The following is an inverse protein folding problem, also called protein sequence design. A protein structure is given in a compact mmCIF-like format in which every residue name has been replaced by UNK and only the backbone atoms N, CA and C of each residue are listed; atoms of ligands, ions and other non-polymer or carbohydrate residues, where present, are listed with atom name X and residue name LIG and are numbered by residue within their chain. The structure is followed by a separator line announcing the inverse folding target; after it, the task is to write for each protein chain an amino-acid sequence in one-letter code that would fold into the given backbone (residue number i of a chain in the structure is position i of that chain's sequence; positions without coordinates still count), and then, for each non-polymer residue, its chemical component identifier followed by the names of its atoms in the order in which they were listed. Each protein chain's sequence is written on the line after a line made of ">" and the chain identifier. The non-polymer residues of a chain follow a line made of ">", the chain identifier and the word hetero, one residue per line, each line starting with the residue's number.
data_IF_164616051613
#
_entry.id   IF_164616051613
#
_cell.length_a   1.000
_cell.length_b   1.000
_cell.length_c   1.000
_cell.angle_alpha   90.00
_cell.angle_beta   90.00
_cell.angle_gamma   90.00
#
_symmetry.space_group_name_H-M   'P 1'
#
loop_
_entity.id
_entity.type
_entity.pdbx_description
1 polymer ?
#
# COMPACT_ATOMS: atom_id res chain seq x y z
N UNK A 1 10.22 -41.06 39.98
CA UNK A 1 10.85 -40.24 39.47
C UNK A 1 9.92 -39.64 38.27
N UNK A 2 9.34 -38.68 38.11
CA UNK A 2 8.92 -38.01 37.58
C UNK A 2 9.08 -37.55 36.55
N UNK A 3 10.04 -37.51 35.08
CA UNK A 3 10.67 -36.69 34.10
C UNK A 3 9.96 -35.45 34.02
N UNK A 4 10.62 -34.20 34.47
CA UNK A 4 10.42 -32.90 34.50
C UNK A 4 10.31 -32.36 32.74
N UNK A 5 9.40 -32.30 32.10
CA UNK A 5 9.23 -31.58 30.97
C UNK A 5 9.78 -29.95 31.27
N UNK A 6 11.07 -30.34 31.27
CA UNK A 6 11.85 -29.06 30.71
C UNK A 6 11.46 -28.93 29.59
N UNK A 7 10.13 -28.10 28.94
CA UNK A 7 10.10 -27.51 27.77
C UNK A 7 11.29 -26.74 27.45
N UNK A 8 12.13 -26.83 26.71
CA UNK A 8 13.26 -25.64 26.51
C UNK A 8 12.63 -24.13 26.56
N UNK A 9 12.25 -23.21 27.06
CA UNK A 9 12.44 -21.79 26.80
C UNK A 9 13.08 -21.39 25.51
N UNK A 10 12.84 -21.54 24.40
CA UNK A 10 14.09 -20.99 23.26
C UNK A 10 13.96 -19.66 23.44
N UNK A 11 15.14 -18.88 23.27
CA UNK A 11 15.68 -17.81 23.26
C UNK A 11 14.54 -17.00 22.66
N UNK A 12 13.89 -16.37 23.62
CA UNK A 12 12.99 -15.29 23.45
C UNK A 12 13.74 -13.90 22.12
N UNK A 13 13.43 -13.92 20.46
CA UNK A 13 14.26 -13.28 20.29
C UNK A 13 14.25 -11.88 20.35
N UNK A 14 15.58 -11.08 20.48
CA UNK A 14 16.17 -9.85 20.90
C UNK A 14 14.97 -8.91 20.77
N UNK A 15 14.51 -8.54 19.72
CA UNK A 15 13.88 -7.75 18.88
C UNK A 15 12.45 -7.73 19.58
N UNK A 16 12.04 -8.82 20.42
CA UNK A 16 11.12 -9.08 21.48
C UNK A 16 11.32 -8.86 22.74
N UNK A 17 11.93 -8.36 23.23
CA UNK A 17 12.45 -7.87 24.80
C UNK A 17 11.86 -6.61 25.08
N UNK A 18 12.09 -6.41 26.50
CA UNK A 18 12.09 -4.81 26.53
C UNK A 18 13.05 -3.89 26.54
N UNK A 19 14.28 -3.99 26.35
CA UNK A 19 15.56 -3.82 26.66
C UNK A 19 16.01 -3.55 25.12
N UNK A 20 15.34 -4.23 23.91
CA UNK A 20 15.24 -3.57 22.78
C UNK A 20 14.02 -2.49 22.26
N UNK A 21 12.51 -2.69 22.95
CA UNK A 21 11.70 -1.63 23.07
C UNK A 21 12.07 -0.48 23.45
N UNK A 22 13.32 -0.04 24.64
CA UNK A 22 13.48 1.10 25.08
C UNK A 22 14.56 1.71 23.62
N UNK A 23 15.33 0.87 23.43
CA UNK A 23 16.15 1.41 21.85
C UNK A 23 15.64 1.77 20.65
N UNK A 24 14.52 0.58 20.66
CA UNK A 24 13.87 1.14 18.65
C UNK A 24 13.08 2.42 18.54
N UNK A 25 12.49 2.34 20.19
CA UNK A 25 11.94 3.76 20.11
C UNK A 25 12.93 5.32 19.92
N UNK A 26 13.89 5.30 20.53
CA UNK A 26 14.92 5.99 20.20
C UNK A 26 15.72 6.26 18.89
N UNK A 27 15.83 4.64 18.21
CA UNK A 27 16.72 4.75 16.97
C UNK A 27 15.42 5.51 16.06
N UNK A 28 14.11 4.93 16.33
CA UNK A 28 13.30 5.47 15.11
C UNK A 28 13.00 6.87 15.43
N UNK A 29 12.96 7.85 16.56
CA UNK A 29 13.22 9.37 16.80
C UNK A 29 14.05 9.87 16.04
N UNK A 30 15.42 9.29 16.05
CA UNK A 30 17.14 9.39 15.72
C UNK A 30 17.13 9.60 13.87
N UNK A 31 16.51 8.35 13.40
CA UNK A 31 16.53 8.22 11.93
C UNK A 31 15.85 8.75 10.68
N UNK A 32 15.10 10.00 10.92
CA UNK A 32 15.14 11.47 10.50
C UNK A 32 13.72 11.97 10.82
N UNK A 33 13.46 12.75 10.19
CA UNK A 33 12.20 13.68 10.01
C UNK A 33 10.75 12.65 9.48
N UNK A 34 9.98 12.88 10.74
CA UNK A 34 8.57 12.08 11.33
C UNK A 34 7.78 12.73 9.80
N UNK A 35 6.49 11.71 9.87
CA UNK A 35 5.60 11.87 8.32
C UNK A 35 4.68 13.36 8.95
N UNK A 36 5.16 14.30 7.83
CA UNK A 36 4.37 15.43 7.74
C UNK A 36 3.31 15.21 7.97
N UNK A 37 2.22 16.12 8.19
CA UNK A 37 0.89 16.20 7.58
C UNK A 37 0.13 16.46 6.18
N UNK A 38 1.33 16.50 5.74
CA UNK A 38 0.90 17.05 4.15
C UNK A 38 1.10 16.33 3.39
N UNK A 39 2.23 15.18 4.21
CA UNK A 39 1.82 13.58 3.30
C UNK A 39 3.32 14.18 2.30
N UNK A 40 3.75 15.47 2.11
CA UNK A 40 5.21 15.86 1.20
C UNK A 40 6.45 14.88 1.45
N UNK A 41 6.82 14.36 2.54
CA UNK A 41 7.94 13.27 2.82
C UNK A 41 7.56 11.83 2.80
N UNK A 42 6.10 11.68 2.64
CA UNK A 42 5.33 10.13 2.79
C UNK A 42 6.50 8.84 2.02
N UNK A 43 6.97 9.31 0.45
CA UNK A 43 7.71 8.29 0.26
C UNK A 43 9.22 7.41 0.63
N UNK A 44 9.77 8.89 0.93
CA UNK A 44 11.19 8.54 1.92
C UNK A 44 10.67 8.49 3.49
N UNK A 45 9.68 8.58 3.95
CA UNK A 45 9.14 7.95 5.47
C UNK A 45 9.01 6.74 5.46
N UNK A 46 7.98 6.33 4.48
CA UNK A 46 7.56 5.03 4.24
C UNK A 46 8.87 4.01 3.81
N UNK A 47 9.51 4.32 3.19
CA UNK A 47 10.79 3.54 2.83
C UNK A 47 11.51 3.28 4.04
N UNK A 48 11.95 4.63 4.37
CA UNK A 48 12.54 4.47 5.81
C UNK A 48 12.13 3.40 7.38
N UNK A 49 11.11 3.55 7.34
CA UNK A 49 10.49 2.61 8.11
C UNK A 49 10.07 1.16 7.66
N UNK A 50 9.86 1.09 6.91
CA UNK A 50 10.10 -0.37 6.31
C UNK A 50 11.55 -0.78 6.49
N UNK A 51 12.39 -0.08 5.83
CA UNK A 51 14.22 -0.24 5.74
C UNK A 51 14.47 -0.46 7.70
N UNK A 52 13.75 0.17 8.33
CA UNK A 52 13.78 -0.19 9.53
C UNK A 52 13.29 -1.33 10.20
N UNK A 53 12.24 -1.51 10.16
CA UNK A 53 11.66 -2.79 10.67
C UNK A 53 11.99 -4.33 9.57
N UNK A 54 13.04 -4.27 8.69
CA UNK A 54 13.23 -5.20 7.79
C UNK A 54 14.37 -5.75 8.60
N UNK A 55 15.34 -4.06 8.99
CA UNK A 55 16.57 -4.43 9.78
C UNK A 55 16.64 -4.17 11.19
N UNK A 56 15.94 -4.36 12.15
CA UNK A 56 15.56 -4.41 13.38
C UNK A 56 14.55 -5.56 13.71
N UNK A 57 14.02 -5.39 13.00
CA UNK A 57 12.38 -7.14 13.62
C UNK A 57 12.29 -7.99 12.77
N UNK A 58 12.06 -7.72 11.27
CA UNK A 58 12.10 -8.90 10.47
C UNK A 58 11.58 -8.69 9.41
N UNK A 59 12.67 -9.22 8.30
CA UNK A 59 12.10 -8.53 7.23
C UNK A 59 10.62 -9.15 6.41
N UNK A 60 10.36 -8.03 5.38
CA UNK A 60 9.10 -8.11 4.53
C UNK A 60 8.03 -8.28 6.10
N UNK A 61 7.99 -7.94 7.04
CA UNK A 61 6.71 -8.28 8.29
C UNK A 61 5.48 -7.27 7.55
N UNK A 62 5.60 -6.43 7.03
CA UNK A 62 4.34 -5.57 6.43
C UNK A 62 4.13 -6.13 5.11
N UNK A 63 4.81 -6.88 4.54
CA UNK A 63 4.05 -7.29 3.24
C UNK A 63 3.26 -9.08 3.69
N UNK A 64 2.97 -9.38 5.13
CA UNK A 64 2.09 -9.92 5.45
C UNK A 64 0.91 -10.15 5.93
N UNK A 65 0.11 -9.85 5.38
CA UNK A 65 -1.52 -9.53 5.92
C UNK A 65 -2.07 -10.22 7.11
N UNK A 66 -1.13 -11.69 7.33
CA UNK A 66 -1.83 -12.15 8.12
C UNK A 66 -0.82 -12.27 9.69
N UNK A 67 0.72 -11.40 9.85
CA UNK A 67 1.53 -11.07 10.40
C UNK A 67 0.76 -10.81 11.98
N UNK A 68 -0.12 -10.30 12.20
CA UNK A 68 -1.35 -9.70 12.97
C UNK A 68 -1.46 -11.38 13.77
N UNK A 69 -1.88 -12.59 13.12
CA UNK A 69 -2.65 -13.04 13.68
C UNK A 69 -1.78 -14.43 13.84
N UNK A 70 0.03 -14.52 13.70
CA UNK A 70 0.68 -15.41 13.63
C UNK A 70 1.61 -15.00 14.87
N UNK A 71 2.03 -13.68 15.04
CA UNK A 71 2.81 -12.59 15.86
C UNK A 71 2.32 -11.56 16.47
N UNK A 72 1.09 -11.65 17.55
CA UNK A 72 0.15 -10.80 17.89
C UNK A 72 0.85 -9.33 18.64
N UNK A 73 2.21 -10.71 19.41
CA UNK A 73 3.38 -9.44 20.16
C UNK A 73 4.25 -8.41 19.40
N UNK A 74 4.62 -9.93 18.11
CA UNK A 74 5.64 -8.74 17.22
C UNK A 74 5.09 -7.40 16.76
N UNK A 75 3.28 -7.78 16.32
CA UNK A 75 2.76 -6.59 15.22
C UNK A 75 2.63 -5.81 16.18
N UNK A 76 2.46 -5.70 17.45
CA UNK A 76 2.53 -4.53 18.46
C UNK A 76 3.55 -3.85 18.49
N UNK A 77 4.58 -4.44 18.46
CA UNK A 77 6.28 -3.92 18.37
C UNK A 77 6.41 -3.16 17.26
N UNK A 78 6.08 -3.87 16.28
CA UNK A 78 5.78 -2.70 14.18
C UNK A 78 4.77 -1.64 14.66
N UNK A 79 3.76 -1.78 15.16
CA UNK A 79 2.74 -0.71 15.22
C UNK A 79 3.36 0.47 16.16
N UNK A 80 3.93 0.07 17.62
CA UNK A 80 4.77 0.99 18.61
C UNK A 80 5.64 1.38 17.31
N UNK A 81 6.67 1.54 16.77
CA UNK A 81 7.62 1.66 15.75
C UNK A 81 6.90 3.21 14.71
N UNK A 82 5.82 2.13 13.74
CA UNK A 82 5.08 3.13 13.16
C UNK A 82 4.60 4.37 13.84
N UNK A 83 3.75 4.60 14.92
CA UNK A 83 3.33 4.98 16.14
C UNK A 83 4.03 6.51 16.08
N UNK A 84 5.23 5.90 16.72
CA UNK A 84 6.06 6.57 17.15
C UNK A 84 7.01 7.78 16.34
N UNK A 85 6.98 7.19 14.50
CA UNK A 85 7.46 8.14 13.38
C UNK A 85 6.62 8.96 12.91
N UNK A 86 5.08 8.74 13.70
CA UNK A 86 3.86 10.25 13.53
C UNK A 86 4.03 11.10 14.00
N UNK A 87 3.77 11.99 13.73
CA UNK A 87 2.94 13.26 14.15
C UNK A 87 1.32 12.99 15.40
N UNK A 88 1.11 13.70 16.17
CA UNK A 88 0.01 13.13 17.24
C UNK A 88 -1.58 13.14 16.09
N UNK A 89 -1.44 14.00 15.21
CA UNK A 89 -2.79 14.03 14.58
C UNK A 89 -2.78 12.52 13.71
N UNK A 90 -1.77 12.49 13.07
CA UNK A 90 -1.61 11.24 12.36
C UNK A 90 -2.24 9.73 13.17
N UNK A 91 -1.22 10.25 13.93
CA UNK A 91 -1.36 8.86 15.47
C UNK A 91 -2.45 8.77 15.43
N UNK A 92 -3.45 9.81 15.87
CA UNK A 92 -4.85 9.47 16.25
C UNK A 92 -5.50 8.79 15.33
N UNK A 93 -5.85 8.84 13.86
CA UNK A 93 -6.03 8.72 12.78
C UNK A 93 -5.87 7.04 13.00
N UNK A 94 -4.97 6.17 13.59
CA UNK A 94 -4.76 5.36 13.27
C UNK A 94 -4.69 4.26 14.69
N UNK A 95 -4.93 5.11 15.61
CA UNK A 95 -5.47 4.50 17.19
C UNK A 95 -5.93 3.07 16.92
N UNK A 96 -7.08 3.14 16.30
CA UNK A 96 -7.76 1.88 16.15
C UNK A 96 -7.11 1.09 15.44
N UNK A 97 -6.46 1.23 14.55
CA UNK A 97 -6.01 0.52 13.39
C UNK A 97 -5.16 -1.46 14.17
N UNK A 98 -5.85 -2.48 13.67
CA UNK A 98 -6.26 -3.92 14.64
C UNK A 98 -4.58 -4.58 14.41
N UNK A 99 -3.57 -3.95 12.77
CA UNK A 99 -2.93 -4.30 12.87
C UNK A 99 -1.48 -2.98 12.38
N UNK A 100 -0.41 -3.40 12.31
CA UNK A 100 0.79 -2.56 11.56
C UNK A 100 0.37 -2.47 10.19
N UNK A 101 -0.21 -3.72 9.67
CA UNK A 101 -0.37 -3.75 8.24
C UNK A 101 -1.74 -2.89 7.80
N UNK A 102 -2.23 -2.63 8.73
CA UNK A 102 -3.63 -1.96 8.79
C UNK A 102 -3.39 -0.45 8.98
N UNK A 103 -2.36 -0.04 9.83
CA UNK A 103 -1.99 1.08 10.41
C UNK A 103 -1.16 2.14 8.93
N UNK A 104 -0.79 0.97 8.32
CA UNK A 104 0.49 1.32 7.17
C UNK A 104 -0.49 1.59 5.88
N UNK A 105 -2.01 1.12 5.77
CA UNK A 105 -2.91 0.92 5.05
C UNK A 105 -3.48 2.49 4.69
N UNK A 106 -3.80 2.84 6.39
CA UNK A 106 -4.62 4.14 7.04
C UNK A 106 -3.98 5.04 6.54
N UNK A 107 -2.25 5.18 6.94
CA UNK A 107 -1.36 6.07 6.56
C UNK A 107 -1.54 6.56 4.93
N UNK A 108 -0.89 5.15 4.22
CA UNK A 108 -1.35 5.60 2.94
C UNK A 108 -2.24 6.60 2.17
N UNK A 109 -3.51 5.86 2.77
CA UNK A 109 -4.64 6.34 2.35
C UNK A 109 -4.86 7.90 2.79
N UNK A 110 -4.13 8.87 3.76
CA UNK A 110 -4.52 10.03 4.32
C UNK A 110 -3.08 11.02 3.06
N UNK A 111 -2.53 10.34 2.52
CA UNK A 111 -1.82 11.28 1.57
C UNK A 111 -1.90 10.44 0.24
N UNK A 112 -2.67 9.37 -0.30
CA UNK A 112 -2.92 9.11 -1.25
C UNK A 112 -4.31 8.89 -1.92
N UNK A 113 -4.56 9.87 -2.89
CA UNK A 113 -5.71 10.23 -3.44
C UNK A 113 -5.65 9.80 -5.14
N UNK A 114 -6.04 8.11 -4.93
CA UNK A 114 -6.05 7.53 -6.16
C UNK A 114 -7.16 8.05 -6.83
N UNK A 115 -7.08 7.95 -8.14
CA UNK A 115 -7.78 8.37 -9.49
C UNK A 115 -7.75 6.80 -10.19
N UNK A 116 -9.15 6.71 -10.62
CA UNK A 116 -9.62 6.01 -11.85
C UNK A 116 -9.23 6.21 -12.85
N UNK A 117 -9.14 7.75 -13.05
CA UNK A 117 -9.68 8.06 -14.69
C UNK A 117 -7.70 8.27 -14.39
N UNK A 118 -6.64 8.60 -13.83
CA UNK A 118 -5.55 8.75 -13.78
C UNK A 118 -5.20 7.21 -14.16
N UNK A 119 -5.21 6.30 -13.36
CA UNK A 119 -4.69 4.94 -13.67
C UNK A 119 -5.35 4.29 -15.33
N UNK A 120 -6.80 4.62 -15.93
CA UNK A 120 -6.72 4.04 -16.84
C UNK A 120 -6.11 4.66 -17.86
N UNK A 121 -6.24 5.87 -17.84
CA UNK A 121 -5.29 7.25 -19.15
C UNK A 121 -3.52 6.50 -18.66
N UNK A 122 -3.02 6.46 -17.42
CA UNK A 122 -1.78 5.85 -17.62
C UNK A 122 -1.10 4.79 -18.27
N UNK A 123 -2.94 3.89 -17.91
CA UNK A 123 -2.21 2.61 -19.22
C UNK A 123 -2.59 2.72 -20.76
N UNK A 124 -3.68 3.20 -20.68
CA UNK A 124 -4.02 3.62 -22.31
C UNK A 124 -2.87 4.24 -22.92
N UNK A 125 -2.06 5.17 -21.93
CA UNK A 125 -0.57 5.70 -22.63
C UNK A 125 0.53 4.53 -23.19
N UNK A 126 0.23 3.93 -22.02
CA UNK A 126 1.16 3.07 -21.63
C UNK A 126 1.27 1.56 -23.16
N UNK A 127 -0.27 1.30 -23.80
CA UNK A 127 -0.42 0.55 -24.42
C UNK A 127 -0.08 1.46 -25.88
N UNK A 128 -0.44 2.38 -25.57
CA UNK A 128 0.16 3.62 -26.97
C UNK A 128 1.65 3.38 -27.23
N UNK A 129 2.58 3.40 -26.16
CA UNK A 129 3.70 3.67 -26.94
C UNK A 129 4.71 2.54 -27.57
N UNK A 130 5.13 2.90 -28.90
CA UNK A 130 5.61 1.78 -29.49
C UNK A 130 6.86 2.23 -29.94
N UNK A 131 7.82 1.23 -30.19
CA UNK A 131 9.21 1.33 -30.25
C UNK A 131 9.34 1.97 -31.72
N UNK A 132 9.64 3.42 -31.89
CA UNK A 132 9.61 3.90 -33.41
C UNK A 132 11.46 3.84 -34.04
N UNK A 133 11.09 3.58 -35.08
CA UNK A 133 12.69 2.50 -35.83
C UNK A 133 13.91 3.55 -35.31
N UNK A 134 13.69 4.57 -35.16
CA UNK A 134 14.72 5.93 -34.85
C UNK A 134 14.94 5.89 -33.52
N UNK A 135 14.02 5.22 -32.20
CA UNK A 135 14.37 5.55 -31.01
C UNK A 135 14.91 4.62 -30.30
N UNK A 136 15.88 5.25 -29.40
CA UNK A 136 16.86 4.10 -28.77
C UNK A 136 16.25 3.63 -27.64
N UNK A 137 16.14 1.84 -27.80
CA UNK A 137 15.78 0.73 -27.05
C UNK A 137 15.35 1.16 -25.54
N UNK A 138 16.56 1.47 -25.37
CA UNK A 138 16.17 1.22 -23.69
C UNK A 138 15.66 2.73 -23.09
N UNK A 139 15.12 4.19 -24.36
CA UNK A 139 14.48 4.96 -23.83
C UNK A 139 13.23 4.55 -24.02
N UNK A 140 12.62 3.60 -24.78
CA UNK A 140 11.29 3.31 -25.13
C UNK A 140 11.44 2.31 -23.38
N UNK A 141 12.24 1.45 -23.51
CA UNK A 141 11.97 0.55 -21.87
C UNK A 141 11.70 0.81 -20.59
N UNK A 142 12.49 2.53 -20.68
CA UNK A 142 12.18 3.47 -19.33
C UNK A 142 10.89 3.62 -19.37
N UNK A 143 10.35 4.19 -20.61
CA UNK A 143 8.67 4.93 -20.52
C UNK A 143 7.99 3.98 -20.58
N UNK A 144 7.93 2.63 -20.50
CA UNK A 144 7.30 1.70 -20.22
C UNK A 144 7.60 1.14 -18.50
N UNK A 145 8.56 1.30 -17.87
CA UNK A 145 8.75 0.79 -16.87
C UNK A 145 8.16 2.32 -15.79
N UNK A 146 8.37 3.32 -16.16
CA UNK A 146 7.59 4.68 -15.47
C UNK A 146 6.43 4.76 -15.75
N UNK A 147 5.73 4.07 -16.59
CA UNK A 147 4.37 3.93 -16.46
C UNK A 147 3.76 2.78 -15.51
N UNK A 148 4.54 1.77 -15.31
CA UNK A 148 4.42 0.89 -14.20
C UNK A 148 4.43 1.36 -12.55
N UNK A 149 5.59 2.06 -12.51
CA UNK A 149 6.17 3.14 -11.51
C UNK A 149 5.36 4.52 -11.18
N UNK A 150 4.59 4.85 -12.03
CA UNK A 150 3.35 5.43 -12.13
C UNK A 150 2.04 5.05 -11.68
N UNK A 151 1.57 3.75 -12.12
CA UNK A 151 0.54 2.66 -11.51
C UNK A 151 0.84 2.72 -10.27
N UNK A 152 2.07 2.37 -10.01
CA UNK A 152 2.19 1.92 -8.31
C UNK A 152 1.99 2.97 -7.04
N UNK A 153 2.97 4.00 -8.24
CA UNK A 153 2.58 4.96 -7.15
C UNK A 153 1.06 5.88 -7.31
N UNK A 154 0.02 5.49 -8.47
CA UNK A 154 -1.40 5.67 -8.02
C UNK A 154 -1.84 4.73 -7.38
N UNK A 155 -1.50 3.71 -6.32
CA UNK A 155 -2.39 2.49 -5.68
C UNK A 155 -2.57 1.78 -6.49
N UNK A 156 -2.37 1.51 -8.13
CA UNK A 156 -3.14 0.71 -8.57
C UNK A 156 -2.61 -1.12 -7.92
N UNK A 157 -3.39 -2.10 -7.90
CA UNK A 157 -2.50 -3.32 -7.66
C UNK A 157 -3.11 -3.81 -8.85
N UNK A 158 -1.83 -5.04 -8.98
CA UNK A 158 -1.14 -5.12 -10.10
C UNK A 158 -2.18 -6.91 -9.95
N UNK A 159 -3.29 -7.07 -10.19
CA UNK A 159 -4.24 -8.25 -10.03
C UNK A 159 -5.07 -8.40 -11.83
N UNK A 160 -5.12 -9.97 -11.43
CA UNK A 160 -5.96 -10.58 -13.41
C UNK A 160 -6.88 -9.81 -13.07
N UNK A 161 -7.30 -9.74 -11.90
CA UNK A 161 -9.11 -8.52 -11.64
C UNK A 161 -8.58 -7.55 -11.93
N UNK A 162 -7.73 -6.55 -11.27
CA UNK A 162 -8.22 -5.43 -11.68
C UNK A 162 -7.70 -4.68 -12.82
N UNK A 163 -6.63 -5.42 -13.80
CA UNK A 163 -6.34 -5.56 -14.93
C UNK A 163 -7.00 -5.20 -16.26
N UNK A 164 -8.13 -6.23 -15.37
CA UNK A 164 -9.48 -7.14 -16.67
C UNK A 164 -10.28 -5.50 -16.24
N UNK A 165 -11.12 -5.06 -15.07
CA UNK A 165 -11.51 -4.06 -14.44
C UNK A 165 -10.96 -2.87 -14.83
N UNK A 166 -9.65 -2.52 -15.70
CA UNK A 166 -9.53 -1.34 -16.67
C UNK A 166 -9.62 -1.79 -18.03
N UNK A 167 -9.77 -2.74 -18.44
CA UNK A 167 -9.70 -3.13 -19.91
C UNK A 167 -11.35 -2.80 -19.84
N UNK A 168 -12.41 -3.29 -19.28
CA UNK A 168 -13.52 -3.23 -19.71
C UNK A 168 -13.95 -1.21 -19.63
N UNK A 169 -13.34 -0.94 -18.86
CA UNK A 169 -13.06 0.88 -18.68
C UNK A 169 -12.74 1.30 -20.44
N UNK A 170 -11.65 1.13 -20.76
CA UNK A 170 -10.70 1.33 -21.90
C UNK A 170 -11.49 1.28 -23.07
N UNK A 171 -12.58 0.25 -22.92
CA UNK A 171 -13.54 -0.17 -24.44
C UNK A 171 -14.35 1.08 -24.18
N UNK A 172 -15.12 1.52 -23.04
CA UNK A 172 -16.48 2.54 -23.32
C UNK A 172 -16.32 3.96 -23.66
N UNK A 173 -17.49 4.00 -24.56
CA UNK A 173 -17.77 4.78 -25.36
C UNK A 173 -17.99 5.94 -24.24
N UNK A 174 -17.42 7.34 -24.48
CA UNK A 174 -17.72 8.66 -23.84
C UNK A 174 -19.30 9.13 -22.81
N UNK A 175 -19.74 8.10 -23.48
CA UNK A 175 -21.72 7.98 -22.77
C UNK A 175 -21.17 7.59 -21.76
N UNK A 176 -20.30 6.61 -21.25
CA UNK A 176 -20.08 5.97 -20.01
C UNK A 176 -19.04 6.95 -19.08
N UNK A 177 -19.52 8.17 -19.20
CA UNK A 177 -18.27 8.93 -17.77
C UNK A 177 -18.67 8.79 -16.86
N UNK A 178 -20.21 8.43 -16.32
CA UNK A 178 -20.56 7.78 -14.74
C UNK A 178 -20.38 6.79 -14.39
N UNK A 179 -19.86 5.76 -14.88
CA UNK A 179 -19.21 4.64 -14.59
C UNK A 179 -17.91 4.91 -13.78
N UNK A 180 -16.85 5.96 -14.53
CA UNK A 180 -15.45 6.26 -14.25
C UNK A 180 -15.85 6.66 -12.82
N UNK A 181 -16.68 8.02 -13.42
CA UNK A 181 -16.82 9.03 -12.21
C UNK A 181 -17.29 8.73 -10.46
N UNK A 182 -18.25 7.56 -10.93
CA UNK A 182 -18.22 6.55 -9.52
C UNK A 182 -17.88 5.29 -9.21
N UNK A 183 -16.48 5.28 -10.37
CA UNK A 183 -15.86 4.05 -9.47
C UNK A 183 -14.54 5.33 -8.81
N UNK A 184 -14.00 6.59 -9.43
CA UNK A 184 -13.29 7.75 -8.41
C UNK A 184 -13.96 7.75 -7.51
N UNK A 185 -15.47 7.56 -6.96
CA UNK A 185 -15.63 7.82 -5.51
C UNK A 185 -15.69 6.42 -4.98
N UNK A 186 -15.74 5.46 -5.29
CA UNK A 186 -15.83 4.42 -4.56
C UNK A 186 -13.94 4.05 -4.08
N UNK A 187 -13.18 4.47 -5.25
CA UNK A 187 -11.86 4.63 -4.67
C UNK A 187 -11.00 5.54 -3.91
N UNK A 188 -12.13 6.74 -3.78
CA UNK A 188 -11.64 7.71 -2.83
C UNK A 188 -12.10 7.90 -1.71
N UNK A 189 -13.31 6.40 -1.59
CA UNK A 189 -13.89 6.51 -0.71
C UNK A 189 -12.82 5.02 0.37
N UNK A 190 -12.84 3.89 -0.34
CA UNK A 190 -11.77 3.40 0.02
C UNK A 190 -10.53 2.89 -0.89
N UNK A 191 -9.40 4.55 -0.72
CA UNK A 191 -8.40 4.12 -1.36
C UNK A 191 -7.25 3.07 -1.73
N UNK A 192 -7.82 2.26 -0.97
CA UNK A 192 -6.59 1.46 -0.50
C UNK A 192 -7.01 -0.55 -0.90
N UNK A 193 -8.41 -0.52 -1.57
CA UNK A 193 -9.46 -1.03 -1.85
C UNK A 193 -9.43 -1.85 -3.66
N UNK A 194 -8.55 -2.59 -4.17
CA UNK A 194 -8.85 -2.68 -5.54
C UNK A 194 -10.18 -2.40 -6.60
N UNK A 195 -10.28 -1.70 -7.41
CA UNK A 195 -11.72 -1.46 -8.23
C UNK A 195 -11.27 -3.19 -9.20
N UNK A 196 -12.28 -3.98 -8.39
CA UNK A 196 -12.79 -5.40 -8.95
C UNK A 196 -13.12 -5.23 -10.48
N UNK A 197 -13.07 -6.41 -11.06
CA UNK A 197 -13.59 -6.49 -12.75
C UNK A 197 -15.40 -6.62 -12.61
N UNK A 198 -16.23 -7.26 -11.60
CA UNK A 198 -17.45 -7.34 -11.50
C UNK A 198 -17.97 -5.70 -11.06
N UNK A 199 -17.39 -4.91 -10.17
CA UNK A 199 -17.86 -3.79 -9.94
C UNK A 199 -17.80 -3.11 -11.20
N UNK A 200 -17.00 -3.21 -11.86
CA UNK A 200 -16.97 -2.74 -12.97
C UNK A 200 -18.31 -3.19 -14.15
N UNK A 201 -18.33 -4.13 -14.18
CA UNK A 201 -19.28 -4.89 -15.22
C UNK A 201 -21.07 -4.71 -14.48
N UNK A 202 -20.90 -4.33 -13.22
CA UNK A 202 -22.32 -4.27 -13.07
C UNK A 202 -22.88 -2.77 -12.93
N UNK A 203 -21.78 -1.83 -12.83
CA UNK A 203 -21.91 -0.50 -13.09
C UNK A 203 -22.50 -0.05 -14.58
N UNK A 204 -21.22 -0.87 -15.67
CA UNK A 204 -21.68 -0.72 -17.58
C UNK A 204 -23.05 -1.27 -16.93
N UNK A 205 -23.69 -2.21 -16.49
CA UNK A 205 -24.80 -3.03 -17.02
C UNK A 205 -25.64 -1.90 -16.52
N UNK A 206 -25.92 -1.46 -15.46
CA UNK A 206 -26.89 -0.33 -14.57
C UNK A 206 -27.06 0.82 -15.54
N UNK A 207 -25.91 1.26 -15.69
CA UNK A 207 -25.93 2.61 -17.03
C UNK A 207 -26.01 2.54 -18.11
N UNK A 208 -26.19 0.83 -18.84
CA UNK A 208 -26.99 0.41 -20.24
C UNK A 208 -28.34 1.04 -20.15
N UNK A 209 -29.00 -0.35 -18.77
CA UNK A 209 -30.33 -0.39 -18.23
C UNK A 209 -31.07 0.89 -18.29
N UNK A 210 -30.07 1.95 -18.11
CA UNK A 210 -30.80 3.54 -18.08
C UNK A 210 -30.95 3.97 -19.38
N UNK A 211 -30.30 3.91 -19.85
CA UNK A 211 -30.07 4.51 -21.30
C UNK A 211 -31.23 3.75 -22.81
#
# INVERSE_FOLDING_TARGET
>A
MPAENTLNESEIPEWKTIIFRSKIMTIVKNSGEQLKKDGSNYRDWNFRIRDLIDNWIKPGWLDCNDAHLVDPKGDRIVLMVIKSSLETDITMKISKAPSAADAMKTIKALFYFPSRSKQVACLHNMLAVCLDDDEDVNTYLWSIAEGFDKLDRDGFVFTKDSLTSIFYELALPAKYSDVTSTLNGVLQANPTDPITANQVEELIRSQRALN
#
